data_IF_599167848995
#
_entry.id   IF_599167848995
#
_cell.length_a   1.000
_cell.length_b   1.000
_cell.length_c   1.000
_cell.angle_alpha   90.00
_cell.angle_beta   90.00
_cell.angle_gamma   90.00
#
_symmetry.space_group_name_H-M   'P 1'
#
loop_
_entity.id
_entity.type
_entity.pdbx_description
1 polymer ?
#
# COMPACT_ATOMS: atom_id res chain seq x y z
N UNK A 1 16.83 9.62 -14.74
CA UNK A 1 15.82 10.16 -15.05
C UNK A 1 14.30 11.10 -14.53
N UNK A 2 14.42 12.39 -15.00
CA UNK A 2 13.55 13.66 -14.57
C UNK A 2 11.95 13.10 -14.46
N UNK A 3 11.29 12.52 -13.52
CA UNK A 3 9.68 11.69 -14.09
C UNK A 3 8.99 12.97 -13.99
N UNK A 4 9.13 14.24 -13.84
CA UNK A 4 8.51 15.08 -14.39
C UNK A 4 8.62 15.94 -15.96
N UNK A 5 9.49 14.68 -17.12
CA UNK A 5 9.30 14.90 -17.96
C UNK A 5 9.51 13.83 -18.68
N UNK A 6 8.88 12.79 -18.38
CA UNK A 6 8.75 11.90 -18.70
C UNK A 6 7.04 11.17 -19.61
N UNK A 7 7.43 11.00 -20.95
CA UNK A 7 6.52 10.60 -21.86
C UNK A 7 5.42 10.10 -21.19
N UNK A 8 3.75 10.66 -21.19
CA UNK A 8 2.70 10.27 -21.17
C UNK A 8 2.79 8.93 -21.62
N UNK A 9 3.04 8.10 -22.84
CA UNK A 9 3.39 6.55 -22.72
C UNK A 9 3.71 5.82 -21.36
N UNK A 10 4.84 6.45 -21.50
CA UNK A 10 5.59 5.65 -20.39
C UNK A 10 4.60 5.38 -18.96
N UNK A 11 3.93 6.65 -18.34
CA UNK A 11 3.19 6.59 -17.38
C UNK A 11 2.04 5.62 -17.34
N UNK A 12 1.35 5.78 -18.38
CA UNK A 12 -0.07 4.79 -19.37
C UNK A 12 0.71 3.31 -19.11
N UNK A 13 1.95 2.97 -19.27
CA UNK A 13 2.61 1.86 -19.52
C UNK A 13 3.14 1.16 -17.93
N UNK A 14 3.18 2.17 -16.79
CA UNK A 14 3.24 1.78 -15.78
C UNK A 14 1.40 1.65 -15.26
N UNK A 15 0.59 2.44 -15.46
CA UNK A 15 -0.46 2.98 -14.69
C UNK A 15 -1.68 1.63 -15.18
N UNK A 16 -1.70 1.07 -16.51
CA UNK A 16 -2.39 0.10 -16.97
C UNK A 16 -2.23 -1.07 -16.30
N UNK A 17 -1.28 -1.31 -16.63
CA UNK A 17 -0.71 -3.07 -15.90
C UNK A 17 -0.98 -3.12 -14.49
N UNK A 18 -0.15 -2.18 -13.97
CA UNK A 18 -0.69 -1.74 -12.31
C UNK A 18 -2.64 -1.82 -11.84
N UNK A 19 -2.99 -0.83 -12.53
CA UNK A 19 -4.66 -0.78 -12.45
C UNK A 19 -5.48 -2.60 -12.66
N UNK A 20 -4.92 -2.94 -13.99
CA UNK A 20 -5.51 -4.34 -14.15
C UNK A 20 -5.38 -5.66 -13.79
N UNK A 21 -4.16 -5.92 -13.19
CA UNK A 21 -3.12 -6.60 -12.60
C UNK A 21 -3.43 -6.53 -10.62
N UNK A 22 -2.49 -5.11 -10.53
CA UNK A 22 -2.36 -5.46 -8.70
C UNK A 22 -3.64 -4.76 -8.27
N UNK A 23 -4.06 -3.53 -8.73
CA UNK A 23 -5.34 -2.75 -7.92
C UNK A 23 -6.38 -3.87 -8.28
N UNK A 24 -6.91 -4.71 -9.61
CA UNK A 24 -7.83 -5.15 -9.96
C UNK A 24 -7.60 -6.49 -8.96
N UNK A 25 -6.68 -7.10 -9.21
CA UNK A 25 -6.48 -8.33 -8.75
C UNK A 25 -6.43 -8.54 -7.15
N UNK A 26 -5.85 -7.50 -6.32
CA UNK A 26 -5.97 -7.41 -4.84
C UNK A 26 -7.10 -6.82 -4.40
N UNK A 27 -7.26 -5.86 -5.16
CA UNK A 27 -8.49 -4.74 -4.36
C UNK A 27 -10.05 -5.10 -4.71
N UNK A 28 -9.88 -6.52 -5.20
CA UNK A 28 -11.58 -7.37 -5.03
C UNK A 28 -11.14 -8.14 -4.08
N UNK A 29 -10.47 -9.00 -3.69
CA UNK A 29 -9.90 -9.28 -2.22
C UNK A 29 -10.38 -8.86 -1.41
N UNK A 30 -9.48 -7.38 -0.99
CA UNK A 30 -9.31 -6.52 0.01
C UNK A 30 -10.60 -6.02 0.51
N UNK A 31 -10.92 -4.64 -0.54
CA UNK A 31 -11.97 -3.93 -0.41
C UNK A 31 -13.40 -4.79 -0.87
N UNK A 32 -13.21 -5.69 -2.05
CA UNK A 32 -14.55 -5.93 -2.38
C UNK A 32 -15.12 -7.20 -1.53
N UNK A 33 -14.20 -8.01 -0.81
CA UNK A 33 -14.69 -9.28 -0.48
C UNK A 33 -14.64 -8.66 1.42
N UNK A 34 -13.11 -8.55 1.70
CA UNK A 34 -12.61 -9.10 3.29
C UNK A 34 -12.71 -7.77 4.07
N UNK A 35 -12.73 -6.31 3.67
CA UNK A 35 -12.90 -5.31 4.40
C UNK A 35 -14.60 -5.20 4.87
N UNK A 36 -15.61 -5.52 4.06
CA UNK A 36 -16.88 -5.84 4.43
C UNK A 36 -17.04 -6.36 5.22
N UNK A 37 -16.66 -7.93 5.10
CA UNK A 37 -16.88 -8.79 6.18
C UNK A 37 -16.79 -8.22 7.56
N UNK A 38 -15.02 -7.74 7.45
CA UNK A 38 -14.55 -7.08 8.94
C UNK A 38 -15.02 -6.44 9.24
N UNK A 39 -15.64 -5.29 8.95
CA UNK A 39 -16.65 -4.25 9.07
C UNK A 39 -18.06 -4.67 9.80
N UNK A 40 -18.47 -5.84 9.26
CA UNK A 40 -19.80 -6.31 10.39
C UNK A 40 -19.59 -6.68 11.58
N UNK A 41 -18.72 -7.36 11.92
CA UNK A 41 -18.14 -7.94 12.98
C UNK A 41 -17.24 -6.73 13.94
N UNK A 42 -16.47 -5.78 13.04
CA UNK A 42 -15.54 -5.27 13.79
C UNK A 42 -15.80 -3.76 13.93
N UNK A 43 -15.15 -3.04 15.05
CA UNK A 43 -15.09 -1.27 14.28
C UNK A 43 -14.48 -0.87 13.04
N UNK A 44 -14.32 -0.09 12.38
CA UNK A 44 -13.47 0.14 11.36
C UNK A 44 -12.10 0.48 11.64
N UNK A 45 -11.65 1.24 13.05
CA UNK A 45 -10.36 0.86 13.54
C UNK A 45 -9.59 -0.58 13.18
N UNK A 46 -10.21 -1.56 14.10
CA UNK A 46 -10.00 -3.18 14.39
C UNK A 46 -10.65 -3.73 12.85
N UNK A 47 -11.29 -3.82 11.81
CA UNK A 47 -11.33 -4.03 10.63
C UNK A 47 -9.85 -3.64 9.97
N UNK A 48 -9.45 -2.11 9.77
CA UNK A 48 -7.82 -1.92 9.44
C UNK A 48 -7.21 -2.68 9.86
N UNK A 49 -6.54 -2.72 11.34
CA UNK A 49 -5.58 -3.18 11.64
C UNK A 49 -5.50 -5.15 11.23
N UNK A 50 -6.72 -5.82 11.52
CA UNK A 50 -6.98 -6.68 11.28
C UNK A 50 -6.43 -7.26 9.45
N UNK A 51 -7.14 -6.30 8.86
CA UNK A 51 -7.02 -6.74 7.33
C UNK A 51 -5.28 -5.82 7.28
N UNK A 52 -4.67 -5.06 7.35
CA UNK A 52 -3.15 -4.16 7.23
C UNK A 52 -2.32 -5.84 8.08
N UNK A 53 -2.67 -6.44 8.78
CA UNK A 53 -1.99 -7.62 9.53
C UNK A 53 -1.79 -8.82 8.17
N UNK A 54 -3.29 -9.18 7.75
CA UNK A 54 -3.41 -9.95 7.30
C UNK A 54 -2.80 -9.66 5.44
N UNK A 55 -2.72 -8.33 5.23
CA UNK A 55 -2.07 -8.04 4.04
C UNK A 55 -0.62 -7.97 3.97
N UNK A 56 -0.10 -7.57 5.11
CA UNK A 56 1.23 -8.00 5.57
C UNK A 56 2.06 -9.07 5.48
N UNK A 57 0.85 -9.86 5.88
CA UNK A 57 1.42 -11.76 5.82
C UNK A 57 1.33 -12.43 4.36
N UNK A 58 0.59 -11.50 3.64
CA UNK A 58 -0.11 -11.94 2.08
C UNK A 58 1.70 -11.48 1.52
N UNK A 59 2.63 -10.80 2.06
CA UNK A 59 3.53 -10.45 1.41
C UNK A 59 4.33 -11.48 1.54
N UNK A 60 4.64 -11.90 2.49
CA UNK A 60 5.18 -12.94 3.41
C UNK A 60 6.14 -13.63 1.78
N UNK A 61 5.22 -14.37 1.08
CA UNK A 61 5.58 -15.25 0.09
C UNK A 61 5.79 -14.25 -1.60
N UNK A 62 5.59 -13.39 -1.47
CA UNK A 62 6.45 -12.14 -3.11
C UNK A 62 7.82 -11.69 -2.23
N UNK A 63 7.65 -11.65 -1.17
CA UNK A 63 9.25 -11.61 -0.67
C UNK A 63 10.07 -12.32 -0.73
N UNK A 64 9.77 -13.40 -1.05
CA UNK A 64 10.66 -14.48 -0.98
C UNK A 64 11.03 -14.70 -2.34
N UNK A 65 9.75 -14.21 -3.67
CA UNK A 65 10.00 -14.35 -4.83
C UNK A 65 10.48 -13.56 -5.42
N UNK A 66 10.80 -12.09 -4.81
CA UNK A 66 11.82 -11.43 -5.35
C UNK A 66 10.74 -10.35 -5.66
N UNK A 67 9.78 -9.92 -5.27
CA UNK A 67 8.48 -9.53 -5.56
C UNK A 67 8.17 -8.41 -4.64
N UNK A 68 7.59 -7.49 -5.06
CA UNK A 68 7.14 -6.29 -4.05
C UNK A 68 8.21 -5.57 -3.54
N UNK A 69 7.61 -5.50 -2.34
CA UNK A 69 8.71 -4.88 -1.46
C UNK A 69 10.28 -5.70 -0.83
N UNK A 70 10.89 -6.83 -1.83
CA UNK A 70 11.78 -7.95 -1.31
C UNK A 70 12.68 -7.09 -1.02
N UNK A 71 13.25 -5.91 -1.06
CA UNK A 71 14.87 -5.25 -1.09
C UNK A 71 14.79 -4.25 0.51
N UNK A 72 13.66 -4.98 1.24
CA UNK A 72 13.57 -3.22 2.73
C UNK A 72 13.01 -4.53 3.51
N UNK A 73 14.05 -4.76 4.85
CA UNK A 73 13.94 -5.77 5.87
C UNK A 73 12.52 -5.56 6.26
N UNK A 74 11.87 -6.82 6.35
CA UNK A 74 9.99 -6.96 6.89
C UNK A 74 10.40 -6.36 7.92
N UNK A 75 10.85 -5.98 8.66
CA UNK A 75 9.52 -4.92 9.68
C UNK A 75 9.12 -3.85 9.35
N UNK A 76 10.04 -2.86 8.29
CA UNK A 76 9.45 -1.93 7.19
C UNK A 76 8.90 -2.21 6.82
N UNK A 77 8.63 -2.76 6.05
CA UNK A 77 7.27 -3.49 5.17
C UNK A 77 6.05 -2.90 6.26
N UNK A 78 5.88 -3.04 7.84
CA UNK A 78 4.68 -2.84 8.59
C UNK A 78 4.49 -1.63 8.10
N UNK A 79 5.93 -0.33 8.51
CA UNK A 79 5.79 0.55 8.82
C UNK A 79 4.61 1.72 7.20
N UNK A 80 4.93 0.43 6.04
CA UNK A 80 4.44 0.91 4.83
C UNK A 80 3.14 0.44 4.94
N UNK A 81 2.85 -0.84 4.81
CA UNK A 81 1.66 -1.37 4.64
C UNK A 81 0.35 -1.04 5.36
N UNK A 82 0.54 -0.69 6.84
CA UNK A 82 -0.50 -0.48 7.83
C UNK A 82 -1.50 1.19 7.17
N UNK A 83 -0.33 2.63 7.23
CA UNK A 83 -0.86 3.63 6.73
C UNK A 83 -1.56 3.39 5.47
N UNK A 84 -0.80 2.64 4.99
CA UNK A 84 -1.46 2.36 3.78
C UNK A 84 -2.54 1.33 3.33
N UNK A 85 -2.83 0.40 4.26
CA UNK A 85 -4.13 0.14 4.05
C UNK A 85 -5.15 0.51 4.96
N UNK A 86 -4.84 1.43 6.11
CA UNK A 86 -6.18 3.01 6.26
C UNK A 86 -6.47 3.52 4.98
N UNK A 87 -5.63 3.87 4.38
CA UNK A 87 -5.67 5.11 3.15
C UNK A 87 -6.99 4.54 2.29
N UNK A 88 -6.46 2.83 1.78
CA UNK A 88 -7.19 2.48 1.09
C UNK A 88 -8.58 2.06 1.88
N UNK A 89 -8.84 1.97 2.69
CA UNK A 89 -9.80 1.59 3.90
C UNK A 89 -11.18 2.75 3.70
N UNK A 90 -10.10 3.65 3.88
CA UNK A 90 -11.04 5.01 3.99
C UNK A 90 -10.95 5.66 3.21
N UNK A 91 -10.44 5.62 1.74
CA UNK A 91 -11.11 5.94 0.35
C UNK A 91 -12.19 5.21 -0.54
N UNK A 92 -11.91 3.33 0.16
CA UNK A 92 -13.34 2.49 -0.38
C UNK A 92 -14.52 3.09 0.46
N UNK A 93 -14.55 3.21 1.75
CA UNK A 93 -15.73 3.63 2.19
C UNK A 93 -16.33 5.23 2.39
N UNK A 94 -15.42 6.31 2.17
CA UNK A 94 -16.19 7.59 1.46
C UNK A 94 -16.60 7.76 0.36
N UNK A 95 -16.05 6.72 -0.90
CA UNK A 95 -16.37 6.73 -2.31
C UNK A 95 -17.94 5.67 -2.19
N UNK A 96 -18.55 5.55 -1.12
CA UNK A 96 -19.77 4.68 -0.90
C UNK A 96 -19.93 2.92 -1.40
N UNK A 97 -18.05 2.76 -0.77
CA UNK A 97 -17.90 1.08 -1.33
C UNK A 97 -17.39 1.08 -2.95
N UNK A 98 -17.01 2.11 -3.39
CA UNK A 98 -16.52 1.87 -4.78
C UNK A 98 -15.60 1.42 -4.99
N UNK A 99 -15.30 0.23 -5.60
CA UNK A 99 -14.07 -0.35 -5.92
C UNK A 99 -12.99 0.60 -6.68
N UNK A 100 -13.70 1.27 -7.47
CA UNK A 100 -12.29 1.66 -8.83
C UNK A 100 -11.54 2.70 -8.17
N UNK A 101 -12.14 3.76 -6.81
CA UNK A 101 -11.63 4.49 -6.27
C UNK A 101 -10.54 3.66 -5.85
N UNK A 102 -10.14 2.87 -4.96
CA UNK A 102 -9.56 1.93 -4.57
C UNK A 102 -8.16 1.06 -5.54
N UNK A 103 -9.18 0.68 -6.60
CA UNK A 103 -8.26 0.32 -8.13
C UNK A 103 -7.42 1.29 -8.74
N UNK A 104 -7.85 2.45 -8.84
CA UNK A 104 -7.39 3.77 -9.38
C UNK A 104 -6.26 4.25 -8.14
N UNK A 105 -6.32 4.18 -6.89
CA UNK A 105 -5.45 4.76 -6.21
C UNK A 105 -4.65 3.54 -6.14
N UNK A 106 -4.59 2.38 -6.01
CA UNK A 106 -3.70 1.37 -6.29
C UNK A 106 -2.66 1.56 -7.13
N UNK A 107 -3.31 1.94 -8.81
CA UNK A 107 -2.35 1.83 -9.70
C UNK A 107 -1.57 2.81 -9.98
N UNK A 108 -2.55 4.09 -9.70
CA UNK A 108 -1.71 5.24 -9.70
C UNK A 108 -0.04 5.36 -9.05
N UNK A 109 -0.37 4.63 -7.57
CA UNK A 109 0.49 4.50 -6.47
C UNK A 109 1.90 3.57 -6.67
N UNK A 110 1.28 2.33 -7.25
CA UNK A 110 2.35 1.22 -7.99
C UNK A 110 2.65 1.98 -9.11
N UNK A 111 2.36 2.67 -10.06
CA UNK A 111 2.92 3.35 -11.00
C UNK A 111 3.68 4.25 -10.57
N UNK A 112 3.35 5.46 -9.48
CA UNK A 112 4.55 6.80 -9.20
C UNK A 112 5.36 6.24 -8.60
N UNK A 113 5.52 4.76 -7.56
CA UNK A 113 6.07 4.62 -6.99
C UNK A 113 7.58 3.78 -7.36
N UNK A 114 6.79 2.83 -8.65
CA UNK A 114 7.81 2.18 -9.41
C UNK A 114 8.94 3.34 -10.27
N UNK A 115 7.96 4.43 -10.83
CA UNK A 115 8.85 5.43 -10.92
C UNK A 115 9.86 6.03 -10.22
N UNK A 116 9.35 6.81 -9.13
CA UNK A 116 10.42 7.73 -8.19
C UNK A 116 10.92 6.26 -7.65
N UNK A 117 11.72 5.84 -7.78
CA UNK A 117 12.64 5.12 -6.76
C UNK A 117 12.48 5.67 -5.79
N UNK A 118 11.77 4.63 -5.12
CA UNK A 118 11.22 4.78 -3.51
C UNK A 118 12.14 3.96 -2.96
N UNK A 119 12.16 2.50 -3.17
CA UNK A 119 12.76 1.39 -2.53
C UNK A 119 14.73 1.28 -3.40
N UNK A 120 15.29 0.62 -2.33
CA UNK A 120 16.58 0.07 -3.18
C UNK A 120 16.29 -1.05 -4.18
N UNK A 121 17.02 -0.60 -5.04
CA UNK A 121 17.78 -2.02 -5.86
C UNK A 121 18.00 -3.14 -5.25
N UNK A 122 17.53 -4.34 -6.59
CA UNK A 122 18.19 -5.54 -5.90
C UNK A 122 19.64 -5.66 -6.04
N UNK A 123 20.65 -4.78 -6.33
CA UNK A 123 21.84 -5.11 -6.81
C UNK A 123 22.71 -4.12 -4.91
N UNK A 124 22.05 -3.49 -4.17
CA UNK A 124 22.08 -2.68 -3.41
C UNK A 124 22.06 -3.39 -2.00
N UNK A 125 20.49 -3.98 -2.05
CA UNK A 125 20.01 -4.83 -0.87
C UNK A 125 19.63 -6.16 -1.74
N UNK A 126 20.72 -7.45 -1.10
CA UNK A 126 20.17 -8.35 -2.17
C UNK A 126 18.98 -9.23 -0.69
N UNK A 127 17.68 -10.25 -1.25
CA UNK A 127 17.32 -10.90 -0.86
C UNK A 127 17.75 -11.92 -0.30
N UNK A 128 17.40 -11.88 1.06
CA UNK A 128 18.37 -12.88 2.26
C UNK A 128 17.06 -13.07 3.64
N UNK A 129 17.19 -14.53 3.95
CA UNK A 129 16.37 -14.15 5.20
C UNK A 129 17.21 -13.92 6.08
N UNK A 130 18.05 -12.83 6.03
CA UNK A 130 18.40 -11.77 7.26
C UNK A 130 17.50 -10.73 7.20
N UNK A 131 17.02 -10.72 5.91
CA UNK A 131 16.28 -9.27 6.35
C UNK A 131 14.71 -9.36 7.20
N UNK A 132 14.26 -10.68 7.57
CA UNK A 132 13.55 -11.31 8.07
C UNK A 132 13.76 -10.21 9.69
N UNK A 133 14.63 -10.53 10.40
CA UNK A 133 15.46 -10.48 11.22
C UNK A 133 16.02 -8.92 11.73
N UNK A 134 16.05 -8.00 10.44
CA UNK A 134 17.48 -6.89 10.70
C UNK A 134 15.82 -6.04 11.00
N UNK A 135 17.00 -5.24 11.79
CA UNK A 135 16.24 -4.09 13.16
C UNK A 135 16.53 -2.76 11.82
N UNK A 136 17.39 -2.68 10.77
CA UNK A 136 18.28 -0.80 11.03
C UNK A 136 17.81 -1.04 9.39
N UNK A 137 17.92 0.16 8.75
CA UNK A 137 17.90 0.12 7.41
C UNK A 137 19.06 0.52 6.69
N UNK A 138 19.55 -0.14 5.35
CA UNK A 138 20.34 0.91 4.84
C UNK A 138 20.09 2.14 5.08
N UNK A 139 21.24 3.25 5.71
CA UNK A 139 21.15 4.54 5.59
C UNK A 139 20.64 4.86 4.09
N UNK A 140 22.05 4.47 3.45
CA UNK A 140 22.16 5.30 1.93
C UNK A 140 20.47 4.65 1.29
N UNK A 141 19.38 3.76 1.78
CA UNK A 141 18.50 3.46 0.95
C UNK A 141 17.18 4.03 1.40
N UNK A 142 17.37 4.84 3.01
CA UNK A 142 16.72 4.99 3.65
C UNK A 142 15.74 6.38 3.15
N UNK A 143 16.15 6.89 2.85
CA UNK A 143 15.64 8.17 2.73
C UNK A 143 14.60 8.36 2.10
N UNK A 144 14.37 8.05 0.79
CA UNK A 144 13.66 7.78 -0.14
C UNK A 144 12.18 6.91 0.63
N UNK A 145 12.33 6.06 1.01
CA UNK A 145 11.27 5.01 1.60
C UNK A 145 10.96 5.08 3.08
N UNK A 146 11.54 5.68 3.98
CA UNK A 146 10.81 6.56 5.13
C UNK A 146 10.65 7.78 4.96
N UNK A 147 11.00 8.98 3.57
CA UNK A 147 9.65 9.82 3.15
C UNK A 147 8.37 9.43 3.14
N UNK A 148 8.20 8.45 2.11
CA UNK A 148 6.78 7.71 1.83
C UNK A 148 6.33 7.21 2.57
N UNK A 149 6.72 6.31 3.66
CA UNK A 149 6.53 5.72 4.87
C UNK A 149 5.75 7.18 5.85
N UNK A 150 6.56 8.02 5.63
CA UNK A 150 6.15 9.22 6.74
C UNK A 150 4.73 10.21 5.76
N UNK A 151 4.89 10.33 4.72
CA UNK A 151 3.85 10.80 3.63
C UNK A 151 2.58 10.03 4.25
N UNK A 152 2.34 8.74 4.41
CA UNK A 152 1.00 7.57 4.41
C UNK A 152 0.65 7.31 5.65
N UNK A 153 1.60 7.91 6.66
CA UNK A 153 1.33 7.71 8.04
C UNK A 153 0.64 8.97 8.44
N UNK A 154 1.48 10.02 7.91
CA UNK A 154 0.56 11.19 8.15
C UNK A 154 -0.52 11.50 7.52
N UNK A 155 -1.26 11.00 6.62
CA UNK A 155 -2.25 10.79 5.62
C UNK A 155 -3.09 9.74 6.13
N UNK A 156 -2.74 8.55 6.48
CA UNK A 156 -3.48 7.37 7.32
C UNK A 156 -4.18 7.96 8.89
N UNK A 157 -2.83 8.93 9.76
CA UNK A 157 -3.13 9.58 10.94
C UNK A 157 -4.29 10.69 10.92
N UNK A 158 -4.23 11.56 9.40
CA UNK A 158 -5.08 12.86 9.10
C UNK A 158 -6.28 11.72 8.86
N UNK A 159 -6.75 10.86 8.35
CA UNK A 159 -8.41 10.69 7.61
C UNK A 159 -8.62 9.85 8.85
N UNK A 160 -7.88 9.49 10.25
CA UNK A 160 -8.35 8.35 11.15
C UNK A 160 -9.21 9.39 11.64
N UNK A 161 -8.27 10.70 12.26
CA UNK A 161 -9.02 11.75 13.45
C UNK A 161 -9.49 12.82 12.53
N UNK A 162 -9.48 13.38 11.21
CA UNK A 162 -10.08 14.29 10.55
C UNK A 162 -11.15 13.75 9.31
N UNK A 163 -10.91 12.44 8.70
CA UNK A 163 -11.46 11.90 7.68
C UNK A 163 -12.96 11.27 7.89
N UNK A 164 -13.09 11.27 8.94
CA UNK A 164 -14.74 10.46 9.35
C UNK A 164 -14.20 9.12 9.35
N UNK A 165 -13.15 8.31 9.49
CA UNK A 165 -12.53 7.29 9.48
C UNK A 165 -14.03 6.07 10.21
N UNK A 166 -14.49 6.55 11.30
CA UNK A 166 -15.14 5.89 11.61
C UNK A 166 -16.28 5.35 11.32
N UNK A 167 -16.74 6.05 10.09
CA UNK A 167 -17.91 5.96 8.97
C UNK A 167 -17.75 5.36 8.19
N UNK A 168 -18.65 3.74 7.52
CA UNK A 168 -18.06 2.79 6.89
C UNK A 168 -19.21 3.16 5.07
N UNK A 169 -19.28 2.64 4.18
CA UNK A 169 -20.08 2.85 3.06
C UNK A 169 -21.44 2.15 3.45
N UNK A 170 -21.67 0.98 4.47
CA UNK A 170 -23.18 1.13 4.52
C UNK A 170 -23.52 2.66 5.64
N UNK A 171 -23.34 3.38 6.20
CA UNK A 171 -23.55 4.53 6.84
C UNK A 171 -23.62 5.68 5.52
N UNK A 172 -23.31 5.66 4.53
CA UNK A 172 -23.43 6.43 3.76
C UNK A 172 -25.19 6.43 2.66
N UNK A 173 -25.79 7.71 2.64
CA UNK A 173 -26.92 7.47 2.26
C UNK A 173 -27.03 7.11 0.75
#
# INVERSE_FOLDING_TARGET
MNPFHLNPAYWLGAIIPSFLIAGFGEELGWRGFALPRLQRNFSPIKAAFILATVHLLWHLPTYWLGQGMHNVPFLFIVVFVFPWTFIFNWLYNRSGGSLIFAVGFHAISNASLSIIRFMPLDSEVPITPKLLTQWSLPADLAGPYLAVCGVYAMVAIFVVFKGKFNKVNTDIP
#
